data_IF_127591001532
#
_entry.id   IF_127591001532
#
_cell.length_a   1.000
_cell.length_b   1.000
_cell.length_c   1.000
_cell.angle_alpha   90.00
_cell.angle_beta   90.00
_cell.angle_gamma   90.00
#
_symmetry.space_group_name_H-M   'P 1'
#
loop_
_entity.id
_entity.type
_entity.pdbx_description
1 polymer ?
#
# COMPACT_ATOMS: atom_id res chain seq x y z
N UNK A 1 -8.75 -1.74 6.60
CA UNK A 1 -8.34 -2.71 7.41
C UNK A 1 -7.00 -1.04 7.50
N UNK A 2 -5.91 -1.60 8.84
CA UNK A 2 -5.24 -0.42 9.24
C UNK A 2 -3.57 -1.25 9.32
N UNK A 3 -2.39 -1.16 8.73
CA UNK A 3 -1.41 -1.77 8.40
C UNK A 3 -0.32 -0.68 8.47
N UNK A 4 0.94 -1.15 8.82
CA UNK A 4 1.78 -0.09 8.02
C UNK A 4 2.76 -0.61 6.73
N UNK A 5 3.22 0.76 5.95
CA UNK A 5 3.62 -0.05 5.00
C UNK A 5 4.88 -0.38 5.47
N UNK A 6 6.13 -1.27 4.66
CA UNK A 6 6.87 -2.40 4.82
C UNK A 6 8.15 -1.35 4.07
N UNK A 7 7.88 -0.73 2.62
CA UNK A 7 8.83 0.17 1.70
C UNK A 7 7.76 0.69 0.96
N UNK A 8 8.55 1.31 0.08
CA UNK A 8 7.60 2.18 -1.18
C UNK A 8 9.05 2.85 -2.15
N UNK A 9 8.60 2.28 -3.12
CA UNK A 9 9.59 3.03 -4.08
C UNK A 9 9.05 4.31 -4.81
N UNK A 10 9.45 5.31 -4.49
CA UNK A 10 8.85 6.25 -5.11
C UNK A 10 8.89 6.66 -6.85
N UNK A 11 9.82 6.62 -7.39
CA UNK A 11 10.61 6.07 -8.75
C UNK A 11 9.64 5.42 -9.85
N UNK A 12 9.55 3.80 -8.68
CA UNK A 12 8.58 2.94 -9.56
C UNK A 12 7.79 3.18 -9.28
N UNK A 13 7.26 3.64 -8.31
CA UNK A 13 5.44 3.71 -8.08
C UNK A 13 4.91 2.42 -7.01
N UNK A 14 5.52 1.65 -6.64
CA UNK A 14 4.99 0.51 -6.23
C UNK A 14 5.40 0.27 -4.46
N UNK A 15 5.06 -0.17 -3.32
CA UNK A 15 5.82 -1.13 -2.86
C UNK A 15 4.96 -1.97 -1.90
N UNK A 16 5.41 -2.39 -0.73
CA UNK A 16 4.37 -3.08 0.06
C UNK A 16 3.70 -3.00 1.42
N UNK A 17 2.60 -3.44 1.86
CA UNK A 17 2.21 -2.91 3.17
C UNK A 17 2.19 -4.56 3.86
N UNK A 18 2.91 -3.87 5.25
CA UNK A 18 2.46 -5.82 6.05
C UNK A 18 1.37 -6.09 6.66
N UNK A 19 1.30 -7.22 6.62
CA UNK A 19 0.06 -7.73 7.14
C UNK A 19 0.94 -9.01 8.20
N UNK A 20 -0.21 -9.43 9.12
CA UNK A 20 0.39 -10.03 10.02
C UNK A 20 -0.33 -11.21 9.56
N UNK A 21 0.48 -12.61 9.43
CA UNK A 21 -0.31 -13.89 9.08
C UNK A 21 -0.09 -14.50 7.80
N UNK A 22 -0.03 -12.94 7.26
CA UNK A 22 -0.37 -13.63 5.51
C UNK A 22 1.22 -12.72 5.01
N UNK A 23 1.41 -13.26 3.65
CA UNK A 23 2.28 -12.20 2.62
C UNK A 23 1.56 -10.64 2.02
N UNK A 24 3.17 -10.11 2.57
CA UNK A 24 3.34 -8.94 2.33
C UNK A 24 1.94 -8.08 1.12
N UNK A 25 1.57 -7.19 0.92
CA UNK A 25 -0.08 -6.87 0.37
C UNK A 25 0.78 -5.78 -0.50
N UNK A 26 0.83 -6.19 -1.91
CA UNK A 26 1.18 -4.65 -3.00
C UNK A 26 0.35 -3.66 -3.09
N UNK A 27 1.25 -2.36 -3.56
CA UNK A 27 0.62 -1.55 -3.43
C UNK A 27 1.30 -0.82 -4.65
N UNK A 28 0.09 0.07 -5.18
CA UNK A 28 0.39 0.71 -6.40
C UNK A 28 0.47 2.30 -5.75
N UNK A 29 1.28 3.34 -6.88
CA UNK A 29 1.23 4.43 -6.78
C UNK A 29 -0.46 4.98 -6.83
N UNK A 30 -1.20 4.56 -8.15
CA UNK A 30 -2.19 4.50 -8.90
C UNK A 30 -3.82 4.54 -7.90
N UNK A 31 -3.63 3.74 -6.70
CA UNK A 31 -3.92 3.27 -5.47
C UNK A 31 -4.28 4.33 -4.48
N UNK A 32 -3.09 4.87 -4.09
CA UNK A 32 -3.07 6.02 -2.98
C UNK A 32 -3.91 7.37 -3.26
N UNK A 33 -4.89 7.41 -2.06
CA UNK A 33 -5.60 8.22 -1.83
C UNK A 33 -4.88 10.12 -1.73
N UNK A 34 -4.29 10.20 -2.35
CA UNK A 34 -3.93 11.58 -1.50
C UNK A 34 -3.41 13.09 -2.95
N UNK A 35 -3.31 14.07 -2.31
CA UNK A 35 -3.41 14.91 -4.02
C UNK A 35 -1.75 15.39 -3.61
N UNK A 36 -1.60 15.90 -4.68
CA UNK A 36 0.05 15.86 -5.32
C UNK A 36 0.70 14.65 -5.35
N UNK A 37 2.13 14.63 -5.29
CA UNK A 37 2.91 13.53 -5.09
C UNK A 37 2.23 12.09 -4.78
N UNK A 38 2.24 11.21 -5.05
CA UNK A 38 1.91 9.96 -4.29
C UNK A 38 2.79 8.65 -4.22
N UNK A 39 3.16 9.26 -2.71
CA UNK A 39 4.72 8.13 -2.06
C UNK A 39 3.97 7.84 -0.99
N UNK A 40 4.57 6.69 -0.25
CA UNK A 40 4.69 6.23 0.67
C UNK A 40 5.74 6.11 1.91
N UNK A 41 5.79 6.10 2.59
CA UNK A 41 7.22 6.12 3.57
C UNK A 41 6.92 4.84 4.28
N UNK A 42 8.27 4.74 5.05
CA UNK A 42 8.51 2.83 5.80
C UNK A 42 8.18 3.08 7.12
N UNK A 43 7.02 2.49 7.31
CA UNK A 43 6.58 2.75 8.92
C UNK A 43 5.73 3.25 9.04
N UNK A 44 4.77 4.00 7.96
CA UNK A 44 3.71 4.92 8.13
C UNK A 44 2.14 4.19 7.68
N UNK A 45 1.74 4.82 9.22
CA UNK A 45 0.22 4.05 9.27
C UNK A 45 -0.80 4.73 8.01
N UNK A 46 -1.47 3.28 7.42
CA UNK A 46 -2.14 3.68 6.22
C UNK A 46 -3.76 2.92 6.47
N UNK A 47 -4.30 3.22 5.81
CA UNK A 47 -6.00 2.59 5.88
C UNK A 47 -6.29 2.29 4.37
N UNK A 48 -6.77 0.71 4.28
CA UNK A 48 -6.90 0.44 2.69
C UNK A 48 -7.80 -0.66 3.00
N UNK A 49 -8.39 -1.30 1.64
CA UNK A 49 -8.76 -2.00 1.52
C UNK A 49 -7.98 -3.05 0.51
N UNK A 50 -8.80 -4.31 0.78
CA UNK A 50 -7.88 -5.50 0.13
C UNK A 50 -8.86 -6.29 -0.65
N UNK A 51 -7.84 -5.95 -2.02
CA UNK A 51 -8.56 -6.62 -3.47
C UNK A 51 -7.71 -7.83 -3.90
N UNK A 52 -8.40 -8.40 -3.80
CA UNK A 52 -7.94 -9.99 -5.03
C UNK A 52 -7.88 -10.45 -6.35
N UNK A 53 -6.63 -10.38 -6.81
CA UNK A 53 -6.24 -10.31 -8.34
C UNK A 53 -5.69 -11.69 -8.37
N UNK A 54 -5.81 -12.31 -9.77
CA UNK A 54 -4.90 -13.38 -10.09
C UNK A 54 -3.37 -13.41 -9.79
N UNK A 55 -2.77 -12.29 -9.82
CA UNK A 55 -1.42 -11.91 -8.99
C UNK A 55 -1.18 -11.98 -7.81
N UNK A 56 -2.43 -12.22 -7.04
CA UNK A 56 -2.33 -12.21 -5.62
C UNK A 56 -3.34 -10.64 -4.89
N UNK A 57 -3.22 -10.84 -3.70
CA UNK A 57 -3.83 -10.03 -3.22
C UNK A 57 -3.08 -8.23 -3.25
N UNK A 58 -4.05 -7.24 -3.55
CA UNK A 58 -3.44 -5.86 -3.72
C UNK A 58 -4.02 -4.81 -2.65
N UNK A 59 -3.27 -3.76 -2.36
CA UNK A 59 -4.30 -2.73 -1.69
C UNK A 59 -4.58 -1.80 -2.61
N UNK A 60 -6.38 -1.49 -2.35
CA UNK A 60 -7.05 -0.40 -2.72
C UNK A 60 -7.38 0.91 -2.01
N UNK A 61 -7.30 1.78 -2.77
CA UNK A 61 -8.18 3.27 -1.48
C UNK A 61 -7.26 3.16 -0.44
N UNK A 62 -5.83 3.48 -0.68
CA UNK A 62 -4.50 3.37 0.09
C UNK A 62 -4.83 4.76 1.02
N UNK A 63 -5.07 5.83 1.98
CA UNK A 63 -5.22 6.84 2.61
C UNK A 63 -4.50 6.92 3.87
N UNK A 64 -3.01 7.93 4.02
CA UNK A 64 -2.17 7.91 4.84
C UNK A 64 -2.80 8.19 6.10
N UNK A 65 -2.78 7.88 6.86
CA UNK A 65 -3.42 8.21 8.40
C UNK A 65 -3.25 9.56 9.07
#
# INVERSE_FOLDING_TARGET
MISKVKWFNAERGYGFIEREDEPDLFVHYSEINMNGYKTLEEGQEVEFDVVKTEKGDMAQNVKVL
#
